data_IF_418963639796
#
_entry.id   IF_418963639796
#
_cell.length_a   1.000
_cell.length_b   1.000
_cell.length_c   1.000
_cell.angle_alpha   90.00
_cell.angle_beta   90.00
_cell.angle_gamma   90.00
#
_symmetry.space_group_name_H-M   'P 1'
#
loop_
_entity.id
_entity.type
_entity.pdbx_description
1 polymer ?
#
# COMPACT_ATOMS: atom_id res chain seq x y z
N UNK A 1 24.37 -20.75 -23.28
CA UNK A 1 22.73 -20.50 -22.49
C UNK A 1 22.72 -20.04 -20.57
N UNK A 2 22.48 -18.70 -20.21
CA UNK A 2 22.24 -18.40 -18.89
C UNK A 2 21.43 -19.02 -19.04
N UNK A 3 21.05 -19.77 -17.93
CA UNK A 3 19.76 -20.06 -17.25
C UNK A 3 19.61 -19.19 -16.21
N UNK A 4 18.92 -17.85 -16.73
CA UNK A 4 18.54 -16.77 -15.80
C UNK A 4 17.36 -17.08 -15.22
N UNK A 5 17.25 -18.08 -14.05
CA UNK A 5 16.16 -18.30 -13.24
C UNK A 5 15.60 -16.83 -12.47
N UNK A 6 14.51 -16.61 -12.72
CA UNK A 6 14.07 -15.34 -11.77
C UNK A 6 13.53 -15.69 -10.48
N UNK A 7 14.50 -15.77 -9.66
CA UNK A 7 14.57 -16.03 -8.07
C UNK A 7 13.94 -14.85 -7.40
N UNK A 8 12.38 -14.75 -6.81
CA UNK A 8 12.08 -13.40 -5.69
C UNK A 8 12.34 -14.28 -4.36
N UNK A 9 13.11 -13.71 -3.68
CA UNK A 9 13.17 -14.25 -2.07
C UNK A 9 12.98 -12.98 -1.00
N UNK A 10 11.61 -13.44 -0.48
CA UNK A 10 10.46 -12.43 -0.06
C UNK A 10 10.71 -13.04 1.89
N UNK A 11 11.23 -11.82 2.44
CA UNK A 11 10.99 -11.69 3.91
C UNK A 11 10.01 -10.72 4.77
N UNK A 12 9.63 -11.62 5.83
CA UNK A 12 8.39 -11.76 6.12
C UNK A 12 9.34 -11.05 7.89
N UNK A 13 8.70 -10.24 8.41
CA UNK A 13 9.11 -10.07 10.28
C UNK A 13 8.14 -10.54 10.86
N UNK A 14 8.45 -11.84 11.23
CA UNK A 14 7.49 -12.62 12.51
C UNK A 14 7.63 -14.21 12.24
N UNK A 15 6.56 -15.34 12.74
CA UNK A 15 6.68 -16.78 12.30
C UNK A 15 5.79 -17.04 11.98
N UNK A 16 4.81 -16.53 11.68
CA UNK A 16 3.59 -16.63 10.72
C UNK A 16 3.50 -16.54 9.22
N UNK A 17 3.92 -17.41 8.27
CA UNK A 17 3.29 -16.89 6.87
C UNK A 17 1.77 -16.49 6.23
N UNK A 18 2.10 -15.39 5.91
CA UNK A 18 0.76 -14.83 5.33
C UNK A 18 0.26 -15.13 4.69
N UNK A 19 -1.22 -15.39 4.92
CA UNK A 19 -2.25 -16.26 3.58
C UNK A 19 -2.32 -15.98 2.08
N UNK A 20 -1.99 -15.15 2.08
CA UNK A 20 -1.99 -14.25 1.01
C UNK A 20 -0.80 -13.14 0.95
N UNK A 21 -0.01 -12.92 0.14
CA UNK A 21 1.43 -12.13 -0.73
C UNK A 21 1.06 -11.41 -2.11
N UNK A 22 0.36 -10.07 -2.23
CA UNK A 22 0.06 -9.45 -2.78
C UNK A 22 1.14 -8.60 -3.35
N UNK A 23 2.17 -9.02 -4.36
CA UNK A 23 2.66 -8.64 -5.10
C UNK A 23 2.43 -7.96 -6.59
N UNK A 24 2.90 -6.43 -6.56
CA UNK A 24 2.50 -5.54 -7.44
C UNK A 24 3.31 -4.15 -7.70
N UNK A 25 3.31 -3.63 -8.44
CA UNK A 25 4.06 -2.67 -8.72
C UNK A 25 4.02 -1.23 -7.41
N UNK A 26 4.88 -0.71 -7.13
CA UNK A 26 4.72 0.01 -5.72
C UNK A 26 3.41 1.09 -6.26
N UNK A 27 3.49 1.36 -7.46
CA UNK A 27 2.79 2.45 -7.89
C UNK A 27 1.21 2.64 -8.10
N UNK A 28 1.35 0.50 -8.13
CA UNK A 28 -0.14 0.06 -8.77
C UNK A 28 -0.77 -0.19 -7.14
N UNK A 29 -1.05 1.10 -6.61
CA UNK A 29 -1.90 1.14 -5.40
C UNK A 29 -3.52 0.96 -6.37
N UNK A 30 -4.53 0.11 -5.05
CA UNK A 30 -5.98 0.58 -5.97
C UNK A 30 -6.12 2.34 -5.05
N UNK A 31 -6.52 3.11 -5.31
CA UNK A 31 -6.66 4.52 -4.66
C UNK A 31 -8.18 4.15 -4.34
N UNK A 32 -8.86 3.12 -4.27
CA UNK A 32 -10.28 2.58 -3.64
C UNK A 32 -10.10 1.63 -1.82
N UNK A 33 -8.74 1.09 -1.84
CA UNK A 33 -8.85 0.27 -0.86
C UNK A 33 -7.50 0.38 -0.26
N UNK A 34 -6.39 1.79 -0.70
CA UNK A 34 -5.11 1.86 -0.61
C UNK A 34 -4.86 0.21 -0.49
N UNK A 35 -4.74 -0.92 -1.08
CA UNK A 35 -4.18 -2.21 -1.15
C UNK A 35 -2.83 -2.68 -2.70
N UNK A 36 -2.28 -3.26 -2.32
CA UNK A 36 -1.44 -3.35 -3.73
C UNK A 36 -2.10 -4.09 -4.64
N UNK A 37 -1.90 -4.71 -6.07
CA UNK A 37 -2.09 -5.92 -6.67
C UNK A 37 -2.92 -5.87 -7.26
N UNK A 38 -3.60 -4.72 -7.54
CA UNK A 38 -4.93 -4.26 -7.71
C UNK A 38 -5.35 -2.97 -8.56
N UNK A 39 -5.89 -2.80 -9.69
CA UNK A 39 -6.86 -1.65 -10.00
C UNK A 39 -7.80 -1.67 -9.27
N UNK A 40 -8.61 -0.12 -9.17
CA UNK A 40 -9.57 0.40 -9.32
C UNK A 40 -10.66 -0.67 -9.57
N UNK A 41 -10.74 -1.10 -10.50
CA UNK A 41 -12.04 -1.87 -11.75
C UNK A 41 -11.87 -3.30 -10.91
N UNK A 42 -10.94 -3.72 -10.05
CA UNK A 42 -11.27 -4.43 -9.83
C UNK A 42 -11.51 -5.07 -8.31
N UNK A 43 -11.52 -4.26 -7.85
CA UNK A 43 -12.10 -3.62 -6.47
C UNK A 43 -14.07 -3.64 -6.47
N UNK A 44 -13.95 -4.69 -5.59
CA UNK A 44 -16.09 -4.84 -5.53
C UNK A 44 -16.73 -4.39 -4.19
N UNK A 45 -15.24 -3.83 -3.48
CA UNK A 45 -15.80 -4.02 -2.00
C UNK A 45 -15.99 -1.90 -1.60
N UNK A 46 -16.44 -1.53 -0.64
CA UNK A 46 -16.45 -0.56 -0.21
C UNK A 46 -15.30 0.31 -0.15
N UNK A 47 -14.96 1.80 -0.76
CA UNK A 47 -13.63 2.13 -0.99
C UNK A 47 -14.02 2.96 0.65
N UNK A 48 -12.09 2.63 0.83
CA UNK A 48 -11.59 3.25 1.97
C UNK A 48 -11.36 4.78 2.13
N UNK A 49 -11.59 5.70 3.14
CA UNK A 49 -11.42 7.09 3.25
C UNK A 49 -9.76 7.17 2.94
N UNK A 50 -9.53 8.51 2.62
CA UNK A 50 -8.37 8.66 2.37
C UNK A 50 -7.39 9.36 3.90
N UNK A 51 -8.55 10.39 4.46
CA UNK A 51 -8.22 11.02 5.84
C UNK A 51 -8.03 10.00 7.30
N UNK A 52 -8.80 8.84 7.57
CA UNK A 52 -9.05 7.92 8.51
C UNK A 52 -9.56 6.61 8.59
N UNK A 53 -8.94 6.03 7.06
CA UNK A 53 -9.14 4.69 6.38
C UNK A 53 -10.31 3.70 6.72
N UNK A 54 -11.37 4.86 7.37
CA UNK A 54 -12.36 4.06 7.67
C UNK A 54 -13.37 3.29 6.39
N UNK A 55 -13.78 2.33 6.49
CA UNK A 55 -14.67 1.66 5.75
C UNK A 55 -15.72 2.31 5.90
N UNK A 56 -16.75 2.81 4.66
CA UNK A 56 -18.06 3.52 4.65
C UNK A 56 -18.60 3.96 5.51
N UNK A 57 -17.92 4.38 6.97
CA UNK A 57 -18.67 5.16 7.77
C UNK A 57 -19.15 6.48 7.59
N UNK A 58 -18.80 7.47 6.71
CA UNK A 58 -19.16 8.31 6.54
C UNK A 58 -18.20 9.29 4.84
N UNK A 59 -19.00 10.34 4.20
CA UNK A 59 -18.27 11.09 3.20
C UNK A 59 -16.60 11.34 3.37
N UNK A 60 -15.71 11.45 2.49
CA UNK A 60 -14.48 12.34 2.97
C UNK A 60 -14.64 13.73 3.27
N UNK A 61 -15.62 14.40 2.64
CA UNK A 61 -16.24 15.65 2.98
C UNK A 61 -16.92 16.05 4.25
N UNK A 62 -17.15 14.58 5.19
CA UNK A 62 -17.31 14.92 6.78
C UNK A 62 -16.77 13.85 7.50
N UNK A 63 -15.16 13.51 6.94
CA UNK A 63 -14.50 12.75 8.07
C UNK A 63 -14.00 13.96 8.89
N UNK A 64 -14.51 13.10 10.37
CA UNK A 64 -14.26 14.48 11.66
C UNK A 64 -13.24 13.54 12.54
N UNK A 65 -13.31 11.74 11.58
CA UNK A 65 -12.35 10.99 12.36
C UNK A 65 -10.99 11.50 12.38
N UNK A 66 -10.03 10.82 13.22
CA UNK A 66 -8.75 10.62 13.61
C UNK A 66 -8.36 10.40 12.23
N UNK A 67 -7.26 11.33 11.60
CA UNK A 67 -6.34 10.85 10.37
C UNK A 67 -5.48 9.71 10.86
N UNK A 68 -5.48 8.62 10.11
CA UNK A 68 -4.88 7.00 10.53
C UNK A 68 -4.73 6.73 8.95
N UNK A 69 -3.13 6.45 9.14
CA UNK A 69 -2.57 5.91 8.05
C UNK A 69 -2.26 4.09 7.88
N UNK A 70 -2.95 3.24 6.97
CA UNK A 70 -2.85 1.77 6.65
C UNK A 70 -1.45 1.35 6.79
N UNK A 71 -0.58 1.88 6.18
CA UNK A 71 0.73 1.69 5.95
C UNK A 71 2.22 1.12 7.18
N UNK A 72 1.37 2.67 7.65
CA UNK A 72 2.39 2.73 9.38
C UNK A 72 1.40 2.64 10.30
N UNK A 73 0.40 2.77 10.43
CA UNK A 73 -0.44 2.80 11.51
C UNK A 73 -0.41 4.44 12.74
N UNK A 74 0.84 5.13 11.93
CA UNK A 74 0.68 6.73 12.28
C UNK A 74 -0.87 7.53 12.33
N UNK A 75 -0.59 8.86 12.78
CA UNK A 75 -1.63 9.88 12.78
C UNK A 75 -1.78 10.98 11.64
N UNK A 76 -1.60 10.24 10.85
CA UNK A 76 -1.73 11.05 9.04
C UNK A 76 -2.72 10.17 8.43
N UNK A 77 -2.91 11.12 6.89
CA UNK A 77 -3.96 10.60 5.91
C UNK A 77 -3.13 9.64 5.45
N UNK A 78 -3.67 8.75 4.27
CA UNK A 78 -2.89 7.80 3.85
C UNK A 78 -1.76 8.17 2.61
N UNK A 79 -2.66 9.05 2.02
CA UNK A 79 -2.14 10.08 1.37
C UNK A 79 -0.83 10.79 1.69
N UNK A 80 -0.30 10.84 3.05
CA UNK A 80 0.72 11.79 3.30
C UNK A 80 2.11 11.57 2.62
N UNK A 81 3.72 12.29 1.93
CA UNK A 81 4.40 12.25 1.49
C UNK A 81 5.26 12.23 2.92
N UNK A 82 5.00 12.14 3.64
CA UNK A 82 5.70 12.25 5.32
C UNK A 82 6.03 10.84 5.69
N UNK A 83 4.68 10.09 5.39
CA UNK A 83 4.50 8.66 5.72
C UNK A 83 5.99 7.95 5.79
N UNK A 84 7.00 7.22 6.63
CA UNK A 84 7.96 6.38 6.66
C UNK A 84 7.71 5.27 5.43
N UNK A 85 6.75 4.76 5.41
CA UNK A 85 6.44 3.72 4.51
C UNK A 85 6.66 4.18 2.88
N UNK A 86 5.62 5.39 2.64
CA UNK A 86 6.06 6.23 1.21
C UNK A 86 7.31 6.39 0.90
N UNK A 87 7.94 7.01 2.12
CA UNK A 87 9.37 7.65 1.63
C UNK A 87 10.41 6.34 1.78
N UNK A 88 10.25 5.07 2.21
CA UNK A 88 10.97 3.84 2.06
C UNK A 88 10.78 3.32 0.78
N UNK A 89 9.36 3.53 -0.17
CA UNK A 89 8.90 2.89 -0.84
C UNK A 89 9.48 3.86 -2.62
N UNK A 90 9.53 5.18 -2.26
CA UNK A 90 10.42 6.27 -2.91
C UNK A 90 12.07 6.27 -2.93
N UNK A 91 12.39 5.46 -2.46
CA UNK A 91 13.94 5.17 -2.07
C UNK A 91 13.66 3.75 -2.74
N UNK A 92 13.37 2.99 -2.87
CA UNK A 92 13.45 1.85 -3.66
C UNK A 92 13.01 2.10 -5.21
N UNK A 93 11.90 2.84 -5.42
CA UNK A 93 11.88 2.93 -6.19
C UNK A 93 13.31 3.58 -7.36
N UNK A 94 13.61 4.79 -6.77
CA UNK A 94 14.76 5.36 -7.11
C UNK A 94 15.88 4.66 -7.32
N UNK A 95 16.42 3.55 -6.47
CA UNK A 95 17.71 2.48 -6.84
C UNK A 95 17.16 1.76 -7.74
N UNK A 96 15.68 1.46 -8.11
CA UNK A 96 15.12 0.56 -8.97
C UNK A 96 15.17 1.21 -10.71
N UNK A 97 15.07 2.40 -10.72
CA UNK A 97 15.48 3.14 -11.83
C UNK A 97 16.50 3.78 -11.88
N UNK A 98 17.87 3.86 -11.11
CA UNK A 98 19.10 4.24 -11.06
C UNK A 98 19.94 3.32 -11.63
N UNK A 99 19.91 2.12 -11.92
CA UNK A 99 20.11 1.11 -12.80
C UNK A 99 19.80 1.07 -14.09
#
# INVERSE_FOLDING_TARGET
MRNSSNMVLLTFFGFTLPDRVNIGPINLGCFSCYGYGHGKSSFKEAARLGNCSALHSHTEEHCNAAAYCLYCHDAHQVRSRQCPRYRLEQDILQLVNSQ
#
